data_IF_333292965057
#
_entry.id   IF_333292965057
#
_cell.length_a   1.000
_cell.length_b   1.000
_cell.length_c   1.000
_cell.angle_alpha   90.00
_cell.angle_beta   90.00
_cell.angle_gamma   90.00
#
_symmetry.space_group_name_H-M   'P 1'
#
loop_
_entity.id
_entity.type
_entity.pdbx_description
1 polymer ?
#
# COMPACT_ATOMS: atom_id res chain seq x y z
N UNK A 1 11.67 -0.69 -8.24
CA UNK A 1 11.88 0.77 -7.92
C UNK A 1 13.36 0.84 -7.33
N UNK A 2 13.86 -0.30 -6.58
CA UNK A 2 15.17 -0.10 -5.90
C UNK A 2 16.61 0.58 -7.05
N UNK A 3 16.19 -0.41 -8.42
CA UNK A 3 17.14 0.20 -9.31
C UNK A 3 17.37 1.41 -9.95
N UNK A 4 15.97 1.57 -10.24
CA UNK A 4 15.74 2.95 -10.92
C UNK A 4 16.07 4.10 -9.90
N UNK A 5 16.35 3.46 -8.33
CA UNK A 5 16.75 4.77 -7.43
C UNK A 5 17.84 4.81 -7.76
N UNK A 6 18.84 3.49 -7.80
CA UNK A 6 20.51 4.05 -7.68
C UNK A 6 20.79 4.66 -8.71
N UNK A 7 20.07 4.79 -10.43
CA UNK A 7 20.66 5.25 -11.34
C UNK A 7 20.08 7.21 -11.23
N UNK A 8 18.41 6.88 -10.48
CA UNK A 8 18.45 8.48 -10.39
C UNK A 8 19.49 9.40 -8.96
N UNK A 9 19.64 8.38 -7.89
CA UNK A 9 20.53 9.04 -6.88
C UNK A 9 21.99 9.40 -7.34
N UNK A 10 22.58 9.29 -8.64
CA UNK A 10 23.95 9.20 -9.24
C UNK A 10 23.48 10.54 -9.46
N UNK A 11 22.63 10.87 -10.48
CA UNK A 11 21.98 12.34 -10.97
C UNK A 11 22.36 13.36 -10.03
N UNK A 12 23.38 14.57 -10.30
CA UNK A 12 24.11 15.32 -9.46
C UNK A 12 23.36 16.22 -8.83
N UNK A 13 21.86 16.74 -9.64
CA UNK A 13 21.16 17.49 -9.67
C UNK A 13 19.79 17.66 -8.32
N UNK A 14 19.89 15.62 -8.24
CA UNK A 14 18.69 15.18 -7.87
C UNK A 14 19.14 14.78 -6.22
N UNK A 15 18.13 15.47 -5.59
CA UNK A 15 18.48 15.63 -4.10
C UNK A 15 17.75 14.41 -3.34
N UNK A 16 16.66 14.73 -3.19
CA UNK A 16 15.16 13.89 -2.79
C UNK A 16 14.54 13.14 -3.80
N UNK A 17 14.09 11.71 -3.46
CA UNK A 17 13.39 11.07 -4.22
C UNK A 17 12.49 9.90 -3.64
N UNK A 18 11.00 10.20 -4.16
CA UNK A 18 9.73 9.81 -3.28
C UNK A 18 9.69 8.47 -4.09
N UNK A 19 8.59 7.74 -3.69
CA UNK A 19 8.23 6.26 -4.28
C UNK A 19 6.75 6.57 -4.42
N UNK A 20 5.70 7.06 -5.26
CA UNK A 20 4.50 7.05 -5.20
C UNK A 20 4.09 5.70 -6.10
N UNK A 21 3.21 5.13 -5.77
CA UNK A 21 2.21 4.01 -5.79
C UNK A 21 0.91 3.54 -5.82
N UNK A 22 0.44 3.46 -6.78
CA UNK A 22 -1.44 3.30 -7.05
C UNK A 22 -1.68 1.51 -7.11
N UNK A 23 -2.82 1.50 -6.15
CA UNK A 23 -3.54 0.12 -5.96
C UNK A 23 -2.36 -1.13 -5.63
N UNK A 24 -1.93 -2.32 -6.73
CA UNK A 24 -1.29 -3.17 -6.26
C UNK A 24 0.17 -2.48 -6.35
N UNK A 25 0.37 -1.39 -7.01
CA UNK A 25 1.54 -0.58 -7.15
C UNK A 25 1.70 0.34 -6.17
N UNK A 26 0.71 0.41 -4.71
CA UNK A 26 1.09 1.10 -4.00
C UNK A 26 1.64 0.21 -2.74
N UNK A 27 1.57 -1.11 -2.79
CA UNK A 27 2.34 -2.25 -1.76
C UNK A 27 4.16 -1.84 -1.72
N UNK A 28 4.48 -1.38 -3.45
CA UNK A 28 6.03 -1.37 -3.15
C UNK A 28 6.00 0.05 -1.92
N UNK A 29 5.32 1.41 -2.12
CA UNK A 29 5.78 2.60 -1.17
C UNK A 29 5.74 1.99 0.43
N UNK A 30 4.62 1.41 0.40
CA UNK A 30 4.60 0.37 2.02
C UNK A 30 5.34 -0.88 2.31
N UNK A 31 5.99 -0.93 1.42
CA UNK A 31 7.19 -2.24 1.73
C UNK A 31 8.50 -0.99 2.11
N UNK A 32 9.04 0.07 1.25
CA UNK A 32 9.81 0.36 1.02
C UNK A 32 9.77 1.38 1.96
N UNK A 33 9.11 1.81 3.68
CA UNK A 33 9.23 2.30 4.44
C UNK A 33 9.61 1.15 5.49
N UNK A 34 9.26 -0.54 5.37
CA UNK A 34 9.90 -0.88 6.50
C UNK A 34 10.75 -1.21 5.87
N UNK A 35 11.92 -1.55 7.07
CA UNK A 35 13.21 -1.55 7.22
C UNK A 35 13.71 -2.96 6.79
N UNK A 36 12.49 -3.99 7.35
CA UNK A 36 12.81 -5.82 7.38
C UNK A 36 12.47 -5.95 5.63
N UNK A 37 11.17 -5.03 5.19
CA UNK A 37 11.23 -5.41 3.58
C UNK A 37 12.25 -5.15 3.01
N UNK A 38 12.94 -3.56 3.15
CA UNK A 38 14.24 -3.31 1.84
C UNK A 38 15.50 -4.08 2.52
N UNK A 39 15.75 -4.62 3.92
CA UNK A 39 16.80 -5.51 3.60
C UNK A 39 16.75 -6.62 2.77
N UNK A 40 15.43 -6.92 3.11
CA UNK A 40 15.72 -8.46 1.53
C UNK A 40 15.66 -7.93 0.55
N UNK A 41 14.79 -6.95 -0.31
CA UNK A 41 14.52 -6.69 -1.47
C UNK A 41 15.31 -5.31 -2.29
N UNK A 42 16.18 -4.69 -1.48
CA UNK A 42 17.06 -3.33 -1.94
C UNK A 42 18.51 -3.98 -1.69
N UNK A 43 19.18 -4.49 -3.05
CA UNK A 43 20.32 -4.12 -3.29
C UNK A 43 20.85 -2.73 -3.40
N UNK A 44 20.53 -1.67 -3.02
CA UNK A 44 21.10 -0.32 -3.15
C UNK A 44 20.98 -0.33 -1.87
N UNK A 45 22.72 0.79 -2.16
CA UNK A 45 22.91 2.20 -1.21
C UNK A 45 21.77 2.95 -0.77
N UNK A 46 20.74 3.03 -1.38
CA UNK A 46 19.98 4.18 -0.96
C UNK A 46 18.86 3.63 -0.73
N UNK A 47 18.18 4.08 -0.29
CA UNK A 47 16.72 4.84 0.72
C UNK A 47 15.53 5.68 -0.15
N UNK A 48 14.61 5.18 -0.41
CA UNK A 48 13.55 6.77 -0.84
C UNK A 48 13.85 7.50 0.60
N UNK A 49 13.58 8.99 0.39
CA UNK A 49 13.32 9.99 1.02
C UNK A 49 11.96 9.99 1.45
N UNK A 50 10.96 9.85 0.50
CA UNK A 50 9.42 9.42 0.98
C UNK A 50 8.76 8.52 0.13
N UNK A 51 8.07 7.82 0.61
CA UNK A 51 6.72 7.00 0.48
C UNK A 51 5.34 7.14 0.04
N UNK A 52 4.74 7.39 -0.70
CA UNK A 52 3.05 7.85 -0.85
C UNK A 52 2.67 6.56 -1.79
N UNK A 53 1.44 5.96 -0.82
CA UNK A 53 0.67 4.44 -1.46
C UNK A 53 -0.54 5.42 -1.74
N UNK A 54 -1.18 5.12 -2.86
CA UNK A 54 -2.70 5.65 -2.83
C UNK A 54 -3.43 4.30 -3.33
N UNK A 55 -4.49 4.65 -2.41
CA UNK A 55 -5.61 3.21 -2.39
C UNK A 55 -4.88 1.37 -2.49
N UNK A 56 -3.64 1.62 -1.57
CA UNK A 56 -3.04 0.30 -1.77
C UNK A 56 -3.96 -1.06 -0.85
N UNK A 57 -3.38 -1.81 -1.72
CA UNK A 57 -2.84 -3.54 -0.84
C UNK A 57 -3.09 -3.57 0.56
N UNK A 58 -2.97 -3.41 2.07
CA UNK A 58 -2.99 -3.54 3.34
C UNK A 58 -2.59 -4.44 3.61
N UNK A 59 -3.09 -6.08 3.24
CA UNK A 59 -3.40 -6.97 3.87
C UNK A 59 -2.37 -7.98 4.10
N UNK A 60 -1.43 -7.52 4.61
CA UNK A 60 -0.17 -8.12 5.20
C UNK A 60 0.51 -7.24 6.92
N UNK A 61 1.16 -8.20 6.92
CA UNK A 61 1.45 -7.32 8.82
C UNK A 61 3.45 -7.94 8.70
N UNK A 62 4.01 -7.21 9.40
CA UNK A 62 5.27 -7.67 9.98
C UNK A 62 4.95 -8.78 11.22
N UNK A 63 5.58 -9.61 11.58
CA UNK A 63 5.97 -10.84 12.19
C UNK A 63 6.56 -9.65 14.06
N UNK A 64 7.83 -8.99 13.75
CA UNK A 64 8.08 -8.13 14.61
C UNK A 64 7.78 -6.80 14.77
N UNK A 65 8.78 -5.99 15.60
CA UNK A 65 8.73 -4.48 15.69
C UNK A 65 9.29 -3.80 14.38
N UNK A 66 8.29 -3.36 13.54
CA UNK A 66 8.99 -2.73 12.33
C UNK A 66 9.81 -1.29 12.14
N UNK A 67 11.18 -1.55 12.04
CA UNK A 67 11.97 -0.66 12.39
C UNK A 67 11.47 0.16 10.31
N UNK A 68 11.25 1.57 10.42
CA UNK A 68 10.70 2.22 9.57
C UNK A 68 12.36 3.38 8.62
N UNK A 69 12.32 3.24 7.73
CA UNK A 69 13.25 3.93 6.91
C UNK A 69 12.83 5.45 6.58
N UNK A 70 12.19 5.44 6.07
CA UNK A 70 11.26 7.00 5.66
C UNK A 70 9.96 7.37 5.55
N UNK A 71 9.84 8.55 5.91
CA UNK A 71 7.87 9.10 5.88
C UNK A 71 7.19 8.02 4.88
N UNK A 72 5.98 7.88 5.79
CA UNK A 72 5.09 7.09 4.21
C UNK A 72 3.68 7.90 4.58
N UNK A 73 3.05 8.11 3.34
CA UNK A 73 1.67 8.52 3.50
C UNK A 73 1.09 7.55 2.61
N UNK A 74 -0.08 7.37 3.32
CA UNK A 74 -1.19 6.10 3.05
C UNK A 74 -2.59 6.75 2.66
N UNK A 75 -3.17 7.11 1.36
CA UNK A 75 -4.40 7.82 1.25
C UNK A 75 -5.23 6.59 1.03
N UNK A 76 -6.18 6.62 1.39
CA UNK A 76 -7.52 5.44 1.31
C UNK A 76 -9.27 5.96 0.84
N UNK A 77 -9.42 5.36 0.10
CA UNK A 77 -10.91 5.17 -0.13
C UNK A 77 -11.95 4.67 0.90
N UNK A 78 -13.00 5.62 1.74
CA UNK A 78 -13.66 4.64 2.73
C UNK A 78 -15.17 3.87 1.83
N UNK A 79 -14.80 4.37 0.57
CA UNK A 79 -15.91 3.49 -0.23
C UNK A 79 -15.09 2.55 -0.69
N UNK A 80 -14.00 2.00 -1.16
CA UNK A 80 -13.29 1.36 -1.62
C UNK A 80 -13.50 -0.70 -1.22
N UNK A 81 -14.32 -0.82 -2.22
CA UNK A 81 -14.13 -2.59 -2.00
C UNK A 81 -13.48 -3.33 -2.39
N UNK A 82 -12.29 -2.83 -3.44
CA UNK A 82 -11.74 -3.18 -3.93
C UNK A 82 -10.52 -3.52 -2.87
N UNK A 83 -10.03 -2.69 -2.48
CA UNK A 83 -8.58 -2.60 -1.60
C UNK A 83 -9.17 -1.59 -0.53
N UNK A 84 -9.93 -2.42 0.92
CA UNK A 84 -10.61 -1.58 1.83
C UNK A 84 -9.94 -1.10 2.70
N UNK A 85 -10.36 -0.27 3.07
CA UNK A 85 -9.09 0.70 3.58
C UNK A 85 -9.38 0.25 5.55
N UNK A 86 -9.74 -1.21 5.78
CA UNK A 86 -9.39 -1.29 7.40
C UNK A 86 -8.27 -1.52 7.30
N UNK A 87 -7.61 -2.49 6.01
CA UNK A 87 -6.00 -3.30 6.73
C UNK A 87 -5.30 -1.74 6.52
N UNK A 88 -5.13 -0.87 5.74
CA UNK A 88 -4.62 -0.09 5.41
C UNK A 88 -4.79 0.88 7.23
N UNK A 89 -5.87 0.71 7.74
CA UNK A 89 -5.68 0.85 9.06
C UNK A 89 -4.98 0.40 10.16
N UNK A 90 -5.36 -0.90 9.98
CA UNK A 90 -4.97 -1.60 10.94
C UNK A 90 -2.98 -1.58 10.94
N UNK A 91 -2.15 -1.25 9.57
CA UNK A 91 -1.08 -1.07 9.77
C UNK A 91 -0.67 0.03 10.19
N UNK A 92 -1.71 1.46 9.99
CA UNK A 92 -1.31 2.73 10.80
C UNK A 92 -1.43 2.46 12.30
N UNK A 93 -2.42 2.17 12.82
CA UNK A 93 -2.40 1.57 14.09
C UNK A 93 -1.29 0.92 14.66
N UNK A 94 -1.08 0.05 14.65
CA UNK A 94 0.15 -0.67 15.01
C UNK A 94 1.95 -0.23 14.72
N UNK A 95 1.29 0.80 13.57
CA UNK A 95 3.05 1.12 13.18
C UNK A 95 3.42 2.51 13.07
N UNK A 96 2.22 3.23 13.62
CA UNK A 96 2.13 4.82 13.74
C UNK A 96 2.99 5.19 15.32
N UNK A 97 3.77 5.66 15.42
CA UNK A 97 4.79 6.22 16.51
C UNK A 97 5.18 7.50 16.20
N UNK A 98 5.47 8.41 17.76
CA UNK A 98 6.71 9.36 16.91
C UNK A 98 7.81 9.36 16.48
N UNK A 99 8.02 8.28 16.41
CA UNK A 99 9.41 7.95 15.24
C UNK A 99 9.07 7.57 14.27
N UNK A 100 7.52 6.51 13.86
CA UNK A 100 7.62 6.42 12.72
C UNK A 100 6.79 7.07 11.89
N UNK A 101 7.08 7.87 11.31
CA UNK A 101 6.47 9.33 10.63
C UNK A 101 5.06 8.60 9.60
N UNK A 102 4.47 8.01 9.74
CA UNK A 102 3.53 6.92 8.95
C UNK A 102 2.17 8.54 9.42
N UNK A 103 1.14 9.07 7.78
CA UNK A 103 0.10 9.50 7.97
C UNK A 103 -1.14 8.51 7.27
N UNK A 104 -2.23 8.55 7.85
CA UNK A 104 -3.48 7.76 7.07
C UNK A 104 -4.32 8.83 6.84
N UNK A 105 -4.69 8.97 5.63
CA UNK A 105 -5.61 10.20 5.26
C UNK A 105 -7.15 8.75 4.78
N UNK A 106 -7.85 8.90 5.20
CA UNK A 106 -9.45 8.31 4.64
C UNK A 106 -10.01 9.37 3.93
N UNK A 107 -10.44 9.13 2.72
CA UNK A 107 -10.84 9.83 1.65
C UNK A 107 -12.88 9.45 1.68
N UNK A 108 -13.64 10.35 1.67
CA UNK A 108 -15.18 9.65 2.00
C UNK A 108 -15.63 9.58 0.78
N UNK A 109 -16.03 8.23 0.69
CA UNK A 109 -17.00 8.73 -0.37
C UNK A 109 -16.01 7.81 -1.95
N UNK A 110 -14.83 8.27 -1.46
CA UNK A 110 -14.24 7.52 -2.61
C UNK A 110 -13.95 6.09 -2.63
N UNK A 111 -14.30 5.64 -4.08
CA UNK A 111 -14.23 4.10 -4.67
C UNK A 111 -12.76 4.05 -5.23
N UNK A 112 -12.15 2.49 -5.59
CA UNK A 112 -10.86 2.52 -5.95
C UNK A 112 -10.98 2.97 -7.37
N UNK A 113 -9.96 3.32 -7.78
CA UNK A 113 -9.39 4.41 -8.93
C UNK A 113 -10.40 5.60 -8.63
N UNK A 114 -10.50 6.59 -7.67
CA UNK A 114 -11.57 7.44 -7.79
C UNK A 114 -10.18 8.57 -8.37
N UNK A 115 -9.16 8.74 -8.76
CA UNK A 115 -8.51 9.44 -9.42
C UNK A 115 -8.45 9.22 -10.60
N UNK A 116 -9.13 8.34 -11.31
CA UNK A 116 -9.04 7.87 -13.57
C UNK A 116 -10.06 9.04 -13.27
N UNK A 117 -10.29 9.77 -14.63
CA UNK A 117 -11.36 10.69 -14.66
C UNK A 117 -11.96 9.59 -15.98
N UNK A 118 -11.63 8.52 -16.16
CA UNK A 118 -12.37 7.46 -17.24
C UNK A 118 -13.36 6.65 -16.95
N UNK A 119 -13.22 6.83 -14.99
CA UNK A 119 -14.63 6.18 -14.05
C UNK A 119 -15.40 6.87 -13.80
N UNK A 120 -15.83 8.08 -14.88
CA UNK A 120 -16.67 9.22 -14.31
C UNK A 120 -18.13 8.80 -13.80
N UNK A 121 -18.64 8.09 -15.09
CA UNK A 121 -19.70 7.30 -15.01
C UNK A 121 -19.87 5.75 -13.92
N UNK A 122 -18.54 5.45 -13.69
CA UNK A 122 -18.59 4.20 -12.58
C UNK A 122 -18.60 2.78 -13.28
N UNK A 123 -17.84 1.73 -12.54
CA UNK A 123 -18.35 0.55 -13.28
C UNK A 123 -18.28 -0.39 -12.02
N UNK A 124 -19.35 -1.69 -12.30
CA UNK A 124 -19.20 -2.65 -11.52
C UNK A 124 -18.99 -4.03 -12.16
N UNK A 125 -17.51 -4.45 -11.40
CA UNK A 125 -17.13 -5.59 -11.66
C UNK A 125 -17.72 -6.84 -11.11
N UNK A 126 -18.64 -7.86 -11.30
CA UNK A 126 -19.33 -8.49 -10.22
C UNK A 126 -18.75 -10.11 -10.06
N UNK A 127 -17.36 -10.16 -11.23
CA UNK A 127 -16.61 -11.64 -10.99
C UNK A 127 -15.29 -11.08 -10.11
N UNK A 128 -15.21 -9.62 -10.23
CA UNK A 128 -13.72 -9.50 -9.60
C UNK A 128 -13.50 -9.69 -8.06
N UNK A 129 -12.83 -10.73 -7.06
CA UNK A 129 -12.42 -10.40 -5.77
C UNK A 129 -12.48 -9.24 -5.30
N UNK A 130 -13.23 -9.04 -4.42
CA UNK A 130 -12.86 -7.29 -3.17
C UNK A 130 -11.45 -8.26 -2.52
N UNK A 131 -10.67 -7.49 -2.24
CA UNK A 131 -9.49 -8.26 -1.10
C UNK A 131 -9.60 -7.59 0.33
N UNK A 132 -11.19 -8.03 0.32
CA UNK A 132 -11.45 -7.80 1.50
C UNK A 132 -11.48 -8.38 2.70
N UNK A 133 -10.32 -8.57 3.75
CA UNK A 133 -10.08 -9.01 4.91
C UNK A 133 -11.65 -9.46 5.54
N UNK A 134 -12.00 -10.83 5.17
CA UNK A 134 -13.16 -11.49 5.84
C UNK A 134 -13.03 -11.96 7.33
N UNK A 135 -11.86 -12.30 7.74
CA UNK A 135 -11.58 -12.77 8.80
C UNK A 135 -9.60 -12.46 9.14
N UNK A 136 -8.92 -12.79 10.48
CA UNK A 136 -7.48 -12.26 10.66
C UNK A 136 -6.65 -13.54 9.52
N UNK A 137 -7.46 -14.96 9.30
CA UNK A 137 -6.76 -15.52 8.63
C UNK A 137 -6.19 -15.36 6.91
N UNK A 138 -7.16 -14.65 7.16
CA UNK A 138 -6.90 -14.08 5.49
C UNK A 138 -5.29 -13.06 5.75
N UNK A 139 -4.92 -12.01 6.75
CA UNK A 139 -3.66 -11.32 6.98
C UNK A 139 -3.11 -12.13 6.62
N UNK A 140 -1.56 -11.83 5.48
CA UNK A 140 -0.73 -12.31 5.46
C UNK A 140 0.44 -11.75 6.08
N UNK A 141 1.23 -12.52 6.69
CA UNK A 141 2.52 -12.06 7.67
C UNK A 141 3.77 -12.40 7.00
N UNK A 142 4.83 -11.31 6.99
CA UNK A 142 5.85 -11.22 6.20
C UNK A 142 6.68 -11.37 7.39
N UNK A 143 7.52 -12.68 6.98
CA UNK A 143 8.92 -12.93 8.41
C UNK A 143 10.12 -11.80 7.94
N UNK A 144 11.36 -12.43 8.80
CA UNK A 144 12.52 -11.33 8.84
C UNK A 144 13.25 -12.06 7.14
N UNK A 145 12.97 -13.13 6.46
CA UNK A 145 13.98 -13.75 5.73
C UNK A 145 13.02 -13.73 4.66
N UNK A 146 11.69 -13.31 4.74
CA UNK A 146 10.48 -13.08 3.65
C UNK A 146 9.83 -14.23 3.40
N UNK A 147 9.37 -14.93 4.00
CA UNK A 147 8.86 -16.07 3.73
C UNK A 147 7.51 -15.39 4.13
N UNK A 148 6.45 -15.85 3.31
CA UNK A 148 5.10 -15.02 3.29
C UNK A 148 3.86 -16.33 4.14
N UNK A 149 3.23 -16.14 5.28
CA UNK A 149 2.22 -16.66 5.79
C UNK A 149 1.26 -16.41 6.04
N UNK A 150 -0.04 -17.57 6.14
CA UNK A 150 -1.48 -16.50 6.60
C UNK A 150 -0.84 -16.85 8.36
N UNK A 151 -2.26 -16.01 9.02
CA UNK A 151 -2.11 -16.09 10.55
C UNK A 151 -1.84 -17.58 11.22
N UNK A 152 -2.48 -18.34 10.02
CA UNK A 152 -2.31 -20.10 10.75
C UNK A 152 -1.19 -20.45 10.78
N UNK A 153 0.00 -19.72 10.39
CA UNK A 153 1.36 -20.51 9.95
C UNK A 153 1.31 -21.02 8.32
N UNK A 154 0.08 -21.29 7.63
CA UNK A 154 0.33 -21.67 6.29
C UNK A 154 1.34 -20.80 5.24
N UNK A 155 2.34 -21.53 4.61
CA UNK A 155 3.19 -21.00 3.60
C UNK A 155 2.59 -20.63 2.53
N UNK A 156 2.46 -18.83 2.40
CA UNK A 156 1.86 -18.96 0.91
C UNK A 156 3.33 -19.22 0.02
N UNK A 157 3.18 -19.89 -1.27
CA UNK A 157 4.19 -19.94 -2.26
C UNK A 157 3.72 -19.78 -3.63
N UNK A 158 3.79 -18.92 -3.96
CA UNK A 158 3.46 -18.60 -5.44
C UNK A 158 1.80 -18.30 -5.79
N UNK A 159 1.85 -17.99 -7.28
CA UNK A 159 0.49 -17.46 -7.32
C UNK A 159 -0.40 -18.51 -7.14
N UNK A 160 -0.42 -19.87 -7.20
CA UNK A 160 -1.66 -20.68 -6.75
C UNK A 160 -2.17 -20.54 -5.46
N UNK A 161 -1.39 -20.67 -4.86
CA UNK A 161 -1.68 -20.95 -3.25
C UNK A 161 -2.39 -18.99 -2.67
N UNK A 162 -1.88 -18.25 -3.45
CA UNK A 162 -2.52 -16.98 -3.25
C UNK A 162 -3.73 -16.91 -3.77
N UNK A 163 -4.10 -17.24 -4.88
CA UNK A 163 -5.27 -17.66 -5.28
C UNK A 163 -6.60 -18.10 -4.76
N UNK A 164 -5.59 -19.69 -4.39
CA UNK A 164 -6.70 -20.35 -3.45
C UNK A 164 -7.21 -19.47 -2.09
N UNK A 165 -5.90 -18.55 -1.58
CA UNK A 165 -6.10 -17.58 -0.31
C UNK A 165 -7.39 -16.97 -0.56
N UNK A 166 -6.89 -15.97 -2.15
CA UNK A 166 -8.27 -14.95 -1.89
C UNK A 166 -9.31 -15.75 -2.30
N UNK A 167 -9.92 -16.88 -2.85
CA UNK A 167 -10.69 -17.04 -3.01
C UNK A 167 -11.86 -17.63 -1.63
N UNK A 168 -10.99 -17.97 -0.77
CA UNK A 168 -11.10 -17.80 0.34
C UNK A 168 -11.96 -16.78 1.33
N UNK A 169 -11.07 -15.82 0.93
CA UNK A 169 -11.29 -14.51 1.81
C UNK A 169 -11.70 -13.12 1.48
N UNK A 170 -12.02 -13.45 -0.56
CA UNK A 170 -12.81 -12.74 -0.32
C UNK A 170 -14.29 -12.57 -0.90
N UNK A 171 -15.38 -11.50 -1.06
CA UNK A 171 -16.14 -11.39 -1.88
C UNK A 171 -16.25 -11.24 -3.00
N UNK A 172 -17.33 -11.47 -3.62
CA UNK A 172 -16.97 -10.63 -5.63
C UNK A 172 -18.13 -9.54 -5.53
N UNK A 173 -17.71 -8.74 -6.68
CA UNK A 173 -18.65 -7.55 -6.49
C UNK A 173 -17.52 -6.47 -6.34
N UNK A 174 -17.13 -5.49 -6.92
CA UNK A 174 -16.47 -4.51 -7.04
C UNK A 174 -16.71 -3.47 -7.88
N UNK A 175 -16.68 -2.46 -7.31
CA UNK A 175 -17.16 -1.03 -7.20
C UNK A 175 -16.16 -0.04 -7.94
N UNK A 176 -15.75 0.65 -8.90
CA UNK A 176 -14.94 1.83 -9.22
C UNK A 176 -15.85 3.01 -9.68
N UNK A 177 -15.28 4.32 -9.60
CA UNK A 177 -15.72 5.72 -9.93
C UNK A 177 -14.62 6.81 -9.82
N UNK A 178 -14.55 7.35 -10.49
CA UNK A 178 -13.91 8.87 -10.26
C UNK A 178 -14.66 9.62 -9.31
N UNK A 179 -13.83 10.38 -8.52
CA UNK A 179 -14.14 11.44 -7.66
C UNK A 179 -13.36 12.71 -7.57
N UNK A 180 -13.63 13.43 -8.25
CA UNK A 180 -12.72 14.91 -8.59
C UNK A 180 -12.87 15.43 -7.03
N UNK A 181 -13.67 15.69 -5.91
CA UNK A 181 -12.60 16.00 -4.67
C UNK A 181 -12.15 15.15 -4.40
N UNK A 182 -12.18 13.53 -3.89
CA UNK A 182 -11.28 12.67 -3.61
C UNK A 182 -10.05 13.36 -4.71
N UNK A 183 -9.98 13.18 -5.51
CA UNK A 183 -8.49 13.49 -6.49
C UNK A 183 -7.93 14.75 -6.11
N UNK A 184 -8.51 15.95 -5.96
CA UNK A 184 -8.07 17.43 -5.49
C UNK A 184 -7.41 17.19 -4.22
N UNK A 185 -8.09 16.23 -3.12
CA UNK A 185 -7.81 16.15 -1.73
C UNK A 185 -6.43 15.45 -1.90
N UNK A 186 -6.15 14.58 -2.43
CA UNK A 186 -5.02 13.36 -2.80
C UNK A 186 -3.71 14.47 -3.17
N UNK A 187 -4.00 14.78 -3.90
CA UNK A 187 -2.99 15.91 -4.67
C UNK A 187 -2.60 17.21 -3.61
N UNK A 188 -3.19 17.55 -3.18
CA UNK A 188 -2.76 18.76 -1.69
C UNK A 188 -2.02 17.76 -0.96
N UNK A 189 -2.39 16.65 -0.55
CA UNK A 189 -1.93 15.89 0.50
C UNK A 189 -0.99 15.58 0.45
N UNK A 190 -0.49 14.96 -0.73
CA UNK A 190 0.84 14.38 -1.62
C UNK A 190 1.71 15.51 -1.27
N UNK A 191 1.45 17.10 -2.33
CA UNK A 191 2.14 17.80 -2.36
C UNK A 191 2.42 18.49 -0.82
N UNK A 192 1.93 18.65 0.15
CA UNK A 192 1.76 19.14 1.14
C UNK A 192 2.54 18.17 2.33
N UNK A 193 2.45 16.87 1.77
CA UNK A 193 3.48 16.03 3.12
C UNK A 193 5.00 16.14 2.26
N UNK A 194 5.46 15.83 0.46
CA UNK A 194 6.49 16.34 0.45
C UNK A 194 7.28 16.93 0.75
N UNK A 195 6.44 18.69 1.07
CA UNK A 195 7.31 20.11 1.50
C UNK A 195 7.53 19.25 2.39
N UNK A 196 7.45 17.90 3.72
CA UNK A 196 7.89 17.86 4.66
C UNK A 196 8.99 17.38 4.72
N UNK A 197 10.06 16.80 3.44
CA UNK A 197 10.83 16.05 3.52
C UNK A 197 11.86 16.88 2.78
#
# INVERSE_FOLDING_TARGET
AFRALNLIKTHPKIKKVAYIGWSQGGVGPILSHFKQATDLINNSKYLFDASVAIYPYCGFTFNEEAKTNNPLLILTGRSDDLTPEQACINIYDKFSTNENKIKHISLEGAKHGYDNPFLFFGFTFDKLPSLHIINDECTLTISKIGEIKTISNEKVKGPNESAKLLDKCSTKGVSVKYSPHATEKTYIEIIEFLKTI
#
